data_IF_394295131231
#
_entry.id   IF_394295131231
#
_cell.length_a   1.000
_cell.length_b   1.000
_cell.length_c   1.000
_cell.angle_alpha   90.00
_cell.angle_beta   90.00
_cell.angle_gamma   90.00
#
_symmetry.space_group_name_H-M   'P 1'
#
loop_
_entity.id
_entity.type
_entity.pdbx_description
1 polymer ?
#
# COMPACT_ATOMS: atom_id res chain seq x y z
N UNK A 1 -28.68 61.38 25.76
CA UNK A 1 -29.12 60.86 26.81
C UNK A 1 -30.73 61.10 26.67
N UNK A 2 -31.28 59.86 26.89
CA UNK A 2 -32.32 59.76 28.13
C UNK A 2 -32.22 58.78 28.91
N UNK A 3 -32.75 58.52 30.57
CA UNK A 3 -32.96 58.26 31.09
C UNK A 3 -34.03 57.40 31.32
N UNK A 4 -33.36 55.57 32.09
CA UNK A 4 -33.75 54.76 32.22
C UNK A 4 -33.83 54.55 33.65
N UNK A 5 -34.94 54.23 34.06
CA UNK A 5 -35.21 53.96 35.47
C UNK A 5 -35.33 52.78 35.97
N UNK A 6 -34.19 52.75 37.35
CA UNK A 6 -33.97 51.57 38.32
C UNK A 6 -35.45 51.50 39.02
N UNK A 7 -35.77 50.17 38.51
CA UNK A 7 -36.92 49.62 39.68
C UNK A 7 -36.17 48.07 40.07
N UNK A 8 -35.78 48.49 41.51
CA UNK A 8 -35.76 47.03 41.94
C UNK A 8 -37.09 46.54 42.76
N UNK A 9 -36.89 45.20 42.50
CA UNK A 9 -37.93 44.56 43.42
C UNK A 9 -37.39 43.71 44.50
N UNK A 10 -37.74 43.69 45.54
CA UNK A 10 -37.23 42.60 46.75
C UNK A 10 -37.22 41.19 46.53
N UNK A 11 -37.17 40.77 47.52
CA UNK A 11 -37.02 39.29 47.40
C UNK A 11 -37.77 38.44 48.48
N UNK A 12 -38.06 37.37 47.66
CA UNK A 12 -38.87 36.41 48.44
C UNK A 12 -37.99 34.92 48.83
N UNK A 13 -38.06 34.68 49.89
CA UNK A 13 -37.24 33.49 50.93
C UNK A 13 -38.47 32.21 50.91
N UNK A 14 -37.61 31.35 51.09
CA UNK A 14 -38.58 30.18 51.25
C UNK A 14 -38.70 28.96 50.58
N UNK A 15 -37.66 28.05 49.86
CA UNK A 15 -37.70 26.69 50.84
C UNK A 15 -38.34 25.57 50.47
N UNK A 16 -37.92 24.27 50.69
CA UNK A 16 -36.67 23.20 50.82
C UNK A 16 -36.01 22.62 50.12
N UNK A 17 -35.08 21.85 50.51
CA UNK A 17 -35.18 20.20 50.12
C UNK A 17 -34.88 19.74 48.26
N UNK A 18 -33.73 19.32 47.57
CA UNK A 18 -33.08 18.29 47.20
C UNK A 18 -32.05 18.01 47.29
N UNK A 19 -31.31 17.67 48.30
CA UNK A 19 -29.50 17.11 48.71
C UNK A 19 -29.73 16.02 48.05
N UNK A 20 -29.77 16.17 46.58
CA UNK A 20 -29.28 15.12 45.52
C UNK A 20 -27.58 15.02 45.80
N UNK A 21 -27.51 14.88 46.60
CA UNK A 21 -25.76 14.35 46.62
C UNK A 21 -25.24 13.52 45.00
N UNK A 22 -25.00 14.27 44.38
CA UNK A 22 -24.15 13.88 43.20
C UNK A 22 -23.56 13.28 43.21
N UNK A 23 -23.37 11.67 43.75
CA UNK A 23 -22.33 11.07 43.91
C UNK A 23 -21.74 10.94 42.34
N UNK A 24 -20.94 11.67 41.71
CA UNK A 24 -19.97 11.21 40.70
C UNK A 24 -19.13 10.31 41.09
N UNK A 25 -19.53 9.70 40.34
CA UNK A 25 -18.68 8.26 40.36
C UNK A 25 -17.02 8.60 40.06
N UNK A 26 -16.38 8.61 41.07
CA UNK A 26 -15.12 8.69 40.57
C UNK A 26 -14.73 7.50 40.15
N UNK A 27 -14.69 7.31 38.71
CA UNK A 27 -14.04 6.56 37.90
C UNK A 27 -12.70 6.53 38.61
N UNK A 28 -12.26 5.65 39.17
CA UNK A 28 -10.52 5.54 39.51
C UNK A 28 -10.56 4.54 38.66
N UNK A 29 -9.16 5.15 37.90
CA UNK A 29 -9.05 3.42 36.59
C UNK A 29 -8.19 2.71 37.26
N UNK A 30 -9.13 1.45 37.02
CA UNK A 30 -8.42 0.19 37.52
C UNK A 30 -7.07 0.27 37.68
N UNK A 31 -6.14 -0.16 38.24
CA UNK A 31 -4.48 -0.55 38.65
C UNK A 31 -4.38 -1.46 37.94
N UNK A 32 -5.00 -2.32 37.19
CA UNK A 32 -4.76 -3.69 36.40
C UNK A 32 -4.63 -2.58 34.95
N UNK A 33 -5.41 -1.87 34.78
CA UNK A 33 -5.08 -1.14 33.24
C UNK A 33 -4.30 -0.78 32.78
N UNK A 34 -3.79 0.08 33.97
CA UNK A 34 -2.34 1.04 34.04
C UNK A 34 -1.47 0.41 34.02
N UNK A 35 -1.63 -0.93 34.63
CA UNK A 35 0.13 -1.74 34.35
C UNK A 35 0.19 -3.00 32.91
N UNK A 36 -0.88 -3.05 32.79
CA UNK A 36 -1.32 -3.62 30.99
C UNK A 36 -0.82 -2.77 29.90
N UNK A 37 -0.77 -1.48 30.23
CA UNK A 37 -1.08 -0.19 29.01
C UNK A 37 0.58 0.35 29.01
N UNK A 38 1.60 0.18 30.39
CA UNK A 38 2.70 0.40 30.41
C UNK A 38 3.43 -0.60 29.65
N UNK A 39 3.26 -2.17 29.96
CA UNK A 39 3.47 -3.02 29.36
C UNK A 39 3.72 -2.87 28.09
N UNK A 40 2.45 -2.26 27.36
CA UNK A 40 2.24 -2.12 25.42
C UNK A 40 2.95 -1.23 25.67
N UNK A 41 3.38 -0.18 26.09
CA UNK A 41 4.27 0.53 25.49
C UNK A 41 5.97 0.69 25.17
N UNK A 42 6.30 -0.11 26.41
CA UNK A 42 7.32 -1.13 26.32
C UNK A 42 7.42 -2.03 25.21
N UNK A 43 6.84 -2.45 24.90
CA UNK A 43 6.48 -3.68 23.55
C UNK A 43 6.48 -2.91 22.55
N UNK A 44 5.68 -1.64 22.51
CA UNK A 44 5.90 -0.81 21.13
C UNK A 44 7.23 -0.09 21.25
N UNK A 45 7.91 0.52 22.16
CA UNK A 45 9.41 1.04 22.18
C UNK A 45 10.23 -0.38 21.80
N UNK A 46 10.01 -1.17 21.81
CA UNK A 46 11.21 -2.21 21.95
C UNK A 46 10.90 -2.75 20.09
N UNK A 47 9.66 -2.73 19.99
CA UNK A 47 9.06 -3.24 18.20
C UNK A 47 9.85 -1.58 17.18
N UNK A 48 9.62 -0.85 18.15
CA UNK A 48 9.86 0.98 16.91
C UNK A 48 11.76 0.52 16.49
N UNK A 49 12.66 -0.24 17.92
CA UNK A 49 13.46 -0.32 17.63
C UNK A 49 14.34 -1.39 16.17
N UNK A 50 13.24 -2.49 16.64
CA UNK A 50 13.30 -3.55 15.48
C UNK A 50 12.77 -2.85 13.47
N UNK A 51 11.52 -2.37 13.94
CA UNK A 51 11.30 -1.17 12.84
C UNK A 51 12.60 -0.15 12.12
N UNK A 52 12.97 0.09 13.28
CA UNK A 52 14.31 1.53 12.64
C UNK A 52 15.18 0.77 11.79
N UNK A 53 15.81 -0.51 12.64
CA UNK A 53 16.95 -1.40 11.27
C UNK A 53 16.14 -1.63 10.50
N UNK A 54 14.74 -2.46 10.27
CA UNK A 54 14.04 -2.45 9.09
C UNK A 54 14.03 -1.44 7.86
N UNK A 55 13.67 -0.42 8.67
CA UNK A 55 13.06 1.34 7.88
C UNK A 55 14.36 1.70 7.18
N UNK A 56 15.87 1.32 7.74
CA UNK A 56 17.32 1.51 7.42
C UNK A 56 17.54 0.73 5.87
N UNK A 57 16.85 -0.50 6.09
CA UNK A 57 17.84 -1.04 5.20
C UNK A 57 16.90 -0.92 3.50
N UNK A 58 15.57 -0.41 3.49
CA UNK A 58 14.63 0.18 2.21
C UNK A 58 15.39 1.23 2.01
N UNK A 59 15.93 2.10 2.58
CA UNK A 59 16.67 3.34 1.82
C UNK A 59 15.47 4.17 1.36
N UNK A 60 13.48 4.06 1.71
CA UNK A 60 12.66 5.29 1.36
C UNK A 60 12.74 6.77 2.54
N UNK A 61 13.11 7.53 1.38
CA UNK A 61 13.31 8.68 1.91
C UNK A 61 12.10 9.03 2.81
N UNK A 62 12.14 9.51 4.78
CA UNK A 62 11.49 10.17 5.58
C UNK A 62 10.98 8.98 6.65
N UNK A 63 11.01 7.66 6.26
CA UNK A 63 10.54 6.56 6.80
C UNK A 63 11.57 6.25 8.16
N UNK A 64 12.76 6.36 7.87
CA UNK A 64 13.96 6.16 9.14
C UNK A 64 13.71 7.51 10.22
N UNK A 65 13.34 8.84 9.51
CA UNK A 65 12.98 9.04 10.39
C UNK A 65 11.58 9.40 11.33
N UNK A 66 10.51 9.15 10.48
CA UNK A 66 9.21 8.83 11.29
C UNK A 66 9.50 7.79 11.92
N UNK A 67 10.33 6.39 11.96
CA UNK A 67 9.74 5.38 13.20
C UNK A 67 11.19 6.31 14.05
N UNK A 68 12.21 6.84 13.84
CA UNK A 68 13.06 7.29 15.76
C UNK A 68 12.66 8.77 15.71
N UNK A 69 11.54 9.44 15.41
CA UNK A 69 10.68 10.54 15.91
C UNK A 69 9.75 9.71 16.72
N UNK A 70 8.52 8.49 16.04
CA UNK A 70 7.95 8.13 17.05
C UNK A 70 8.61 7.27 18.10
N UNK A 71 9.75 6.53 18.10
CA UNK A 71 9.88 6.17 19.53
C UNK A 71 10.44 6.89 20.33
N UNK A 72 10.89 8.03 19.59
CA UNK A 72 11.25 9.43 21.35
C UNK A 72 9.51 10.12 21.42
N UNK A 73 8.31 10.03 21.31
CA UNK A 73 7.29 10.21 21.79
C UNK A 73 6.79 9.06 22.57
N UNK A 74 6.99 7.58 22.45
CA UNK A 74 6.50 6.57 23.05
C UNK A 74 7.76 6.62 24.33
N UNK A 75 9.06 7.26 24.21
CA UNK A 75 9.51 7.18 25.68
C UNK A 75 9.21 8.39 26.07
N UNK A 76 8.77 9.65 25.91
CA UNK A 76 7.82 10.81 26.36
C UNK A 76 6.47 10.65 26.89
N UNK A 77 5.86 9.53 26.25
CA UNK A 77 4.45 9.51 26.91
C UNK A 77 4.64 8.12 27.90
N UNK A 78 5.76 7.03 28.03
CA UNK A 78 5.95 6.41 29.40
C UNK A 78 6.75 7.38 30.27
N UNK A 79 7.40 8.44 30.02
CA UNK A 79 7.97 9.54 31.14
C UNK A 79 6.99 10.41 31.91
N UNK A 80 5.72 10.26 31.02
CA UNK A 80 4.46 11.58 31.21
C UNK A 80 3.80 11.55 32.82
N UNK A 81 4.01 12.09 33.78
CA UNK A 81 3.81 12.67 34.87
C UNK A 81 1.61 12.97 34.98
N UNK A 82 1.73 13.76 34.37
CA UNK A 82 0.12 14.34 33.65
C UNK A 82 -0.58 13.36 32.82
N UNK A 83 -1.84 13.83 32.52
CA UNK A 83 -2.04 13.44 31.43
C UNK A 83 -1.63 11.61 30.52
N UNK A 84 -0.98 10.79 31.31
CA UNK A 84 -0.45 10.04 31.10
C UNK A 84 -1.50 9.15 30.01
N UNK A 85 -2.81 8.39 30.11
CA UNK A 85 -3.78 7.79 29.37
C UNK A 85 -3.80 8.43 27.95
N UNK A 86 -3.50 9.83 28.00
CA UNK A 86 -3.84 10.39 26.49
C UNK A 86 -2.66 10.67 25.86
N UNK A 87 -1.11 10.76 26.70
CA UNK A 87 0.06 10.55 25.62
C UNK A 87 0.37 8.96 25.44
N UNK A 88 -0.51 7.54 26.17
CA UNK A 88 -0.41 6.56 25.92
C UNK A 88 -1.30 6.23 24.53
N UNK A 89 -2.31 6.72 24.58
CA UNK A 89 -3.67 6.66 23.35
C UNK A 89 -2.73 7.54 22.30
N UNK A 90 -2.33 8.38 22.13
CA UNK A 90 -1.34 9.08 21.18
C UNK A 90 0.06 7.92 20.37
N UNK A 91 0.73 7.92 21.46
CA UNK A 91 2.13 6.82 21.76
C UNK A 91 1.32 5.39 20.47
N UNK A 92 0.41 4.58 21.33
CA UNK A 92 -0.40 3.56 20.62
C UNK A 92 -0.36 3.84 19.11
N UNK A 93 -1.05 5.29 18.94
CA UNK A 93 -1.91 5.51 17.69
C UNK A 93 -0.63 5.34 16.36
N UNK A 94 0.26 5.93 17.38
CA UNK A 94 1.80 6.67 16.37
C UNK A 94 2.67 4.93 16.55
N UNK A 95 2.46 4.28 17.13
CA UNK A 95 3.15 3.25 17.07
C UNK A 95 2.37 2.36 15.93
N UNK A 96 0.97 2.05 16.10
CA UNK A 96 0.39 1.54 15.03
C UNK A 96 0.66 1.70 13.47
N UNK A 97 0.91 3.03 12.92
CA UNK A 97 0.68 3.74 12.03
C UNK A 97 2.11 3.28 11.34
N UNK A 98 3.41 3.63 12.39
CA UNK A 98 4.77 3.24 12.11
C UNK A 98 4.60 1.47 11.68
N UNK A 99 4.20 0.49 12.34
CA UNK A 99 4.58 -0.69 12.25
C UNK A 99 3.37 -0.89 10.84
N UNK A 100 2.39 -0.48 10.46
CA UNK A 100 1.44 -0.70 9.42
C UNK A 100 2.53 0.01 7.98
N UNK A 101 3.19 1.10 8.04
CA UNK A 101 3.79 1.43 7.61
C UNK A 101 5.33 0.79 7.01
N UNK A 102 5.72 0.48 7.69
CA UNK A 102 7.12 -0.67 7.84
C UNK A 102 6.91 -1.76 7.07
N UNK A 103 5.66 -2.25 7.11
CA UNK A 103 5.32 -3.87 6.96
C UNK A 103 4.80 -3.64 5.18
N UNK A 104 4.45 -2.03 4.68
CA UNK A 104 3.54 -2.30 3.64
C UNK A 104 4.79 -1.89 2.87
N UNK A 105 5.47 -1.32 3.56
CA UNK A 105 7.21 -0.79 2.72
C UNK A 105 8.72 -2.47 3.05
N UNK A 106 8.46 -3.39 3.65
CA UNK A 106 8.86 -4.61 3.84
C UNK A 106 9.78 -4.75 2.54
N UNK A 107 10.46 -5.55 2.09
CA UNK A 107 11.17 -5.79 0.42
C UNK A 107 10.85 -4.85 -0.29
N UNK A 108 10.04 -3.37 -0.21
CA UNK A 108 10.50 -2.27 -1.17
C UNK A 108 11.87 -1.26 -1.26
N UNK A 109 11.72 -1.07 -2.36
CA UNK A 109 13.73 0.28 -2.32
C UNK A 109 12.77 1.42 -2.77
N UNK A 110 13.15 2.41 -2.21
CA UNK A 110 12.47 3.88 -3.12
C UNK A 110 12.45 3.86 -4.54
N UNK A 111 12.91 2.47 -5.04
CA UNK A 111 12.29 2.88 -7.16
C UNK A 111 10.88 2.30 -7.20
N UNK A 112 10.45 1.48 -5.67
CA UNK A 112 8.92 0.58 -5.84
C UNK A 112 8.33 1.49 -5.37
N UNK A 113 8.40 2.26 -4.69
CA UNK A 113 7.34 3.13 -3.88
C UNK A 113 6.95 4.45 -4.98
N UNK A 114 5.49 4.90 -4.88
CA UNK A 114 5.43 5.96 -5.74
C UNK A 114 5.60 6.72 -4.91
N UNK A 115 6.08 8.00 -5.49
CA UNK A 115 6.25 9.28 -5.27
C UNK A 115 5.34 9.68 -4.24
N UNK A 116 4.24 9.64 -5.07
CA UNK A 116 2.83 10.30 -3.78
C UNK A 116 3.29 9.73 -2.74
N UNK A 117 3.22 8.14 -2.77
CA UNK A 117 3.63 7.57 -1.19
C UNK A 117 4.57 8.36 -0.56
N UNK A 118 5.88 8.60 -0.78
CA UNK A 118 7.26 9.07 -0.28
C UNK A 118 6.97 10.45 0.09
N UNK A 119 5.60 11.16 -0.68
CA UNK A 119 5.69 12.27 -0.22
C UNK A 119 4.48 12.53 1.11
N UNK A 120 3.84 11.28 1.46
CA UNK A 120 2.92 11.09 2.56
C UNK A 120 3.98 10.92 3.80
N UNK A 121 4.85 10.05 3.17
CA UNK A 121 5.86 9.68 4.54
C UNK A 121 6.36 10.77 4.54
N UNK A 122 7.20 11.41 4.47
CA UNK A 122 7.61 12.68 4.39
C UNK A 122 6.94 13.78 5.36
N UNK A 123 5.57 14.02 4.77
CA UNK A 123 4.74 14.95 5.67
C UNK A 123 4.35 14.12 7.15
N UNK A 124 3.94 12.83 7.09
CA UNK A 124 4.01 12.35 8.52
C UNK A 124 5.21 12.38 8.97
N UNK A 125 6.08 12.31 8.81
CA UNK A 125 7.62 12.58 9.72
C UNK A 125 7.36 13.96 10.24
N UNK A 126 6.97 14.89 8.82
CA UNK A 126 6.90 16.61 9.68
C UNK A 126 6.18 16.60 10.57
N UNK A 127 4.69 15.60 10.95
CA UNK A 127 3.62 16.07 11.80
C UNK A 127 4.13 15.08 12.64
N UNK A 128 4.69 14.04 12.82
CA UNK A 128 5.43 13.34 14.45
C UNK A 128 6.11 14.54 14.35
N UNK A 129 7.08 14.70 14.26
CA UNK A 129 8.01 15.79 14.84
C UNK A 129 7.13 17.28 15.34
N UNK A 130 6.37 17.63 14.95
CA UNK A 130 5.44 18.75 15.15
C UNK A 130 4.90 18.06 16.61
N UNK A 131 4.71 17.18 16.74
CA UNK A 131 3.76 16.54 17.84
C UNK A 131 4.95 16.19 19.32
N UNK A 132 5.86 15.73 18.39
CA UNK A 132 7.47 15.71 19.69
C UNK A 132 7.54 17.02 20.30
N UNK A 133 7.62 17.83 19.43
CA UNK A 133 7.86 19.17 19.93
C UNK A 133 6.77 19.61 20.73
N UNK A 134 5.23 19.58 20.64
CA UNK A 134 4.22 19.57 21.14
C UNK A 134 4.01 18.89 22.70
N UNK A 135 4.64 17.81 22.58
CA UNK A 135 4.78 17.23 23.65
C UNK A 135 5.66 17.26 24.58
N UNK A 136 6.90 17.40 24.15
CA UNK A 136 7.84 18.06 24.76
C UNK A 136 7.87 19.39 25.64
N UNK A 137 7.28 20.14 24.80
CA UNK A 137 6.69 21.78 25.47
C UNK A 137 5.69 21.05 26.75
N UNK A 138 4.74 20.60 26.15
CA UNK A 138 3.87 20.16 27.53
C UNK A 138 4.46 19.44 28.78
N UNK A 139 5.44 18.33 28.77
CA UNK A 139 5.90 17.94 29.79
C UNK A 139 7.05 18.82 30.30
N UNK A 140 7.65 19.94 29.73
CA UNK A 140 9.03 20.86 30.43
C UNK A 140 8.27 21.81 31.05
N UNK A 141 6.98 22.27 31.22
CA UNK A 141 6.73 23.37 31.86
C UNK A 141 6.25 22.59 33.60
N UNK A 142 7.71 22.83 34.31
CA UNK A 142 8.11 22.09 35.98
C UNK A 142 6.95 23.80 36.32
N UNK A 143 6.11 24.67 35.83
CA UNK A 143 5.40 25.73 36.34
C UNK A 143 4.07 25.75 36.03
N UNK A 144 3.73 24.80 36.13
CA UNK A 144 2.07 24.38 35.54
C UNK A 144 1.67 23.69 37.03
N UNK A 145 2.16 23.75 38.15
CA UNK A 145 1.68 22.90 39.55
C UNK A 145 0.74 23.86 40.35
N UNK A 146 0.83 25.27 39.39
CA UNK A 146 0.01 26.33 39.78
C UNK A 146 -1.04 27.46 39.05
N UNK A 147 -0.63 27.25 37.50
CA UNK A 147 -1.74 28.00 37.11
C UNK A 147 -1.87 27.10 36.07
N UNK A 148 -3.32 27.03 35.03
CA UNK A 148 -3.72 26.63 34.14
C UNK A 148 -4.08 25.35 34.28
N UNK A 149 -5.50 25.41 33.88
CA UNK A 149 -6.69 24.03 33.93
C UNK A 149 -6.22 23.26 32.76
N UNK A 150 -6.89 21.84 33.24
CA UNK A 150 -6.92 20.87 32.54
C UNK A 150 -7.77 21.29 30.96
N UNK A 151 -8.10 22.04 30.58
CA UNK A 151 -8.23 22.54 29.63
C UNK A 151 -7.07 22.81 28.56
N UNK A 152 -6.17 23.40 28.79
CA UNK A 152 -5.50 24.01 27.93
C UNK A 152 -4.68 22.88 27.00
N UNK A 153 -4.22 22.09 27.82
CA UNK A 153 -3.69 20.00 27.78
C UNK A 153 -4.54 19.59 27.15
N UNK A 154 -5.69 19.59 27.36
CA UNK A 154 -7.17 18.69 26.41
C UNK A 154 -7.02 19.15 25.42
N UNK A 155 -7.11 20.22 24.51
CA UNK A 155 -6.73 20.89 23.28
C UNK A 155 -5.83 20.84 23.03
N UNK A 156 -4.20 20.92 23.47
CA UNK A 156 -3.05 20.42 22.70
C UNK A 156 -3.10 19.31 22.16
N UNK A 157 -3.82 18.09 23.27
CA UNK A 157 -3.60 16.84 22.83
C UNK A 157 -4.88 16.31 22.08
N UNK A 158 -5.71 16.97 22.04
CA UNK A 158 -6.79 17.03 20.94
C UNK A 158 -6.14 17.41 19.40
N UNK A 159 -5.64 18.75 19.36
CA UNK A 159 -4.93 19.12 18.10
C UNK A 159 -3.90 17.96 17.61
N UNK A 160 -3.10 17.73 19.12
CA UNK A 160 -1.96 16.05 18.23
C UNK A 160 -3.00 14.88 17.71
N UNK A 161 -4.35 14.74 18.13
CA UNK A 161 -4.52 13.07 17.92
C UNK A 161 -5.63 13.82 16.46
N UNK A 162 -5.97 14.95 16.54
CA UNK A 162 -6.49 15.43 14.75
C UNK A 162 -5.28 15.83 13.83
N UNK A 163 -4.60 16.13 14.51
CA UNK A 163 -2.86 16.48 13.24
C UNK A 163 -2.69 14.59 12.86
N UNK A 164 -2.40 14.06 13.91
CA UNK A 164 -2.21 12.51 13.38
C UNK A 164 -3.60 11.36 12.44
N UNK A 165 -4.46 11.43 12.89
CA UNK A 165 -6.00 11.14 12.26
C UNK A 165 -6.03 11.77 11.18
N UNK A 166 -5.41 12.98 10.57
CA UNK A 166 -5.77 13.81 9.01
C UNK A 166 -4.29 12.89 8.40
N UNK A 167 -2.92 12.71 8.97
CA UNK A 167 -1.97 12.36 8.58
C UNK A 167 -2.71 10.79 7.74
N UNK A 168 -2.79 10.37 8.95
CA UNK A 168 -3.53 8.58 8.91
C UNK A 168 -4.50 8.62 7.74
N UNK A 169 -5.10 9.42 7.18
CA UNK A 169 -5.99 9.05 6.68
C UNK A 169 -6.04 9.77 5.09
N UNK A 170 -4.83 10.50 5.22
CA UNK A 170 -4.36 10.79 4.04
C UNK A 170 -3.44 9.78 3.59
N UNK A 171 -2.79 8.88 4.29
CA UNK A 171 -1.99 7.48 3.93
C UNK A 171 -2.75 6.80 3.57
N UNK A 172 -3.61 6.14 4.54
CA UNK A 172 -5.35 5.48 3.84
C UNK A 172 -5.47 5.56 2.19
N UNK A 173 -5.62 7.05 2.29
CA UNK A 173 -6.35 7.37 0.52
C UNK A 173 -4.88 7.14 -0.39
N UNK A 174 -4.20 7.24 -0.19
CA UNK A 174 -2.90 7.22 -0.96
C UNK A 174 -2.58 5.76 -1.10
N UNK A 175 -2.28 4.85 -0.34
CA UNK A 175 -2.15 3.46 -0.45
C UNK A 175 -3.15 2.95 -1.30
N UNK A 176 -4.65 3.11 -0.99
CA UNK A 176 -5.69 2.45 -2.08
C UNK A 176 -5.38 3.25 -2.78
N UNK A 177 -5.23 4.45 -3.78
CA UNK A 177 -5.01 4.87 -4.76
C UNK A 177 -4.01 4.37 -5.73
N UNK A 178 -3.06 4.11 -5.17
CA UNK A 178 -2.29 3.30 -5.52
C UNK A 178 -2.16 1.76 -6.13
N UNK A 179 -3.16 0.63 -5.25
CA UNK A 179 -3.33 -0.71 -4.88
C UNK A 179 -4.36 -0.48 -6.56
N UNK A 180 -5.26 0.86 -6.98
CA UNK A 180 -6.31 0.66 -7.76
C UNK A 180 -6.05 0.87 -9.24
N UNK A 181 -4.85 1.81 -9.03
CA UNK A 181 -4.02 2.28 -10.22
C UNK A 181 -3.20 0.87 -10.79
N UNK A 182 -2.76 0.14 -10.23
CA UNK A 182 -1.95 -0.86 -10.54
C UNK A 182 -2.80 -2.37 -10.86
N UNK A 183 -3.89 -2.40 -10.35
CA UNK A 183 -4.97 -3.43 -10.33
C UNK A 183 -5.39 -2.73 -11.84
N UNK A 184 -5.41 -2.00 -12.17
CA UNK A 184 -6.53 -1.45 -13.77
C UNK A 184 -5.31 -1.56 -14.94
N UNK A 185 -3.72 -0.98 -14.73
CA UNK A 185 -2.39 -1.67 -15.08
C UNK A 185 -2.45 -3.07 -15.56
N UNK A 186 -2.28 -3.79 -14.56
CA UNK A 186 -2.49 -5.40 -14.51
C UNK A 186 -3.83 -6.00 -15.92
N UNK A 187 -5.11 -5.36 -15.38
CA UNK A 187 -6.15 -5.71 -15.83
C UNK A 187 -6.28 -5.22 -17.64
N UNK A 188 -5.24 -4.14 -17.56
CA UNK A 188 -5.58 -3.77 -19.04
C UNK A 188 -4.42 -4.71 -19.79
N UNK A 189 -2.95 -5.11 -19.65
CA UNK A 189 -2.40 -6.18 -19.67
C UNK A 189 -2.47 -7.17 -20.00
N UNK A 190 -3.71 -7.68 -19.14
CA UNK A 190 -4.27 -9.30 -19.01
C UNK A 190 -4.65 -8.62 -20.31
N UNK A 191 -6.31 -7.88 -20.69
CA UNK A 191 -6.70 -7.92 -22.13
C UNK A 191 -5.75 -7.80 -23.25
N UNK A 192 -5.36 -7.17 -23.38
CA UNK A 192 -3.91 -6.82 -24.60
C UNK A 192 -3.32 -8.82 -24.68
N UNK A 193 -3.23 -9.67 -23.47
CA UNK A 193 -2.73 -10.76 -23.55
C UNK A 193 -3.50 -11.60 -24.31
N UNK A 194 -5.01 -11.59 -24.04
CA UNK A 194 -5.88 -12.32 -24.63
C UNK A 194 -6.07 -12.19 -25.33
N UNK A 195 -6.32 -11.05 -25.82
CA UNK A 195 -6.68 -10.64 -27.53
C UNK A 195 -5.45 -11.23 -28.61
N UNK A 196 -4.02 -11.13 -27.56
CA UNK A 196 -3.15 -11.68 -28.56
C UNK A 196 -3.17 -12.91 -28.54
N UNK A 197 -3.19 -13.87 -27.31
CA UNK A 197 -3.66 -15.24 -27.85
C UNK A 197 -4.70 -15.84 -28.73
N UNK A 198 -6.05 -15.16 -28.94
CA UNK A 198 -7.30 -15.60 -29.47
C UNK A 198 -6.28 -14.82 -30.83
N UNK A 199 -6.16 -14.34 -31.13
CA UNK A 199 -5.42 -13.91 -32.68
C UNK A 199 -3.90 -15.12 -33.25
N UNK A 200 -2.67 -15.50 -32.06
CA UNK A 200 -2.42 -16.60 -32.22
C UNK A 200 -2.97 -18.07 -32.49
N UNK A 201 -4.22 -18.23 -31.68
CA UNK A 201 -4.88 -19.23 -32.11
C UNK A 201 -5.61 -18.99 -33.45
N UNK A 202 -5.86 -18.11 -34.36
CA UNK A 202 -6.87 -17.93 -35.49
C UNK A 202 -5.74 -18.10 -36.05
N UNK A 203 -4.49 -17.60 -36.11
CA UNK A 203 -3.56 -17.83 -37.41
C UNK A 203 -3.42 -19.40 -37.20
N UNK A 204 -2.93 -19.80 -35.79
CA UNK A 204 -2.91 -21.71 -35.84
C UNK A 204 -3.81 -22.44 -36.68
N UNK A 205 -5.30 -21.75 -36.50
CA UNK A 205 -6.22 -22.48 -37.13
C UNK A 205 -5.64 -22.27 -38.78
N UNK A 206 -5.38 -21.31 -39.13
CA UNK A 206 -5.46 -20.66 -40.65
C UNK A 206 -3.97 -21.79 -41.41
N UNK A 207 -3.03 -21.94 -40.73
CA UNK A 207 -1.92 -22.88 -40.79
C UNK A 207 -2.06 -24.26 -41.11
N UNK A 208 -2.98 -24.71 -40.15
CA UNK A 208 -3.42 -26.51 -40.20
C UNK A 208 -4.53 -26.29 -41.17
N UNK A 209 -5.11 -25.46 -41.99
CA UNK A 209 -6.24 -25.36 -43.27
C UNK A 209 -4.46 -25.59 -44.70
N UNK A 210 -3.87 -24.83 -44.54
CA UNK A 210 -2.88 -24.64 -45.54
C UNK A 210 -1.88 -26.16 -45.28
N UNK A 211 -1.91 -26.59 -44.56
CA UNK A 211 -0.99 -27.57 -44.05
C UNK A 211 -1.60 -29.10 -44.91
N UNK A 212 -3.58 -28.98 -44.83
CA UNK A 212 -3.82 -30.43 -44.70
C UNK A 212 -4.27 -29.85 -46.59
N UNK A 213 -4.48 -28.55 -47.11
CA UNK A 213 -4.14 -28.50 -48.54
C UNK A 213 -2.94 -28.85 -49.04
N UNK A 214 -2.12 -28.44 -48.68
CA UNK A 214 -0.52 -29.27 -48.85
C UNK A 214 -0.56 -30.94 -49.03
N UNK A 215 -1.15 -31.13 -47.95
CA UNK A 215 -1.14 -32.92 -48.17
C UNK A 215 -2.11 -33.53 -49.29
N UNK A 216 -3.29 -32.77 -49.24
CA UNK A 216 -4.02 -32.68 -50.55
C UNK A 216 -3.45 -33.11 -51.43
N UNK A 217 -3.22 -31.61 -52.16
CA UNK A 217 -2.33 -31.77 -53.52
C UNK A 217 -1.30 -32.58 -53.58
N UNK A 218 -0.37 -32.80 -52.57
CA UNK A 218 0.57 -33.68 -52.93
C UNK A 218 0.50 -35.62 -52.97
N UNK A 219 -0.80 -35.92 -52.20
CA UNK A 219 -1.39 -37.01 -52.70
C UNK A 219 -2.32 -37.27 -54.39
N UNK A 220 -2.82 -35.82 -54.35
CA UNK A 220 -3.54 -35.51 -55.97
C UNK A 220 -2.45 -36.21 -56.80
N UNK A 221 -0.85 -34.96 -56.72
CA UNK A 221 -0.29 -35.22 -57.15
C UNK A 221 0.49 -36.43 -57.71
N UNK A 222 0.69 -37.30 -56.80
CA UNK A 222 1.49 -39.19 -57.23
C UNK A 222 0.36 -39.43 -57.77
N UNK A 223 -1.22 -39.36 -57.41
CA UNK A 223 -1.51 -40.13 -58.39
C UNK A 223 -2.24 -39.95 -60.28
N UNK A 224 -1.68 -38.88 -60.09
CA UNK A 224 -1.59 -38.36 -61.80
C UNK A 224 -0.22 -39.21 -62.30
N UNK A 225 0.87 -38.64 -61.23
CA UNK A 225 2.35 -39.38 -62.20
C UNK A 225 2.55 -40.66 -62.28
N UNK A 226 1.71 -41.94 -61.25
CA UNK A 226 1.97 -43.13 -61.23
C UNK A 226 0.99 -43.20 -63.18
N UNK A 227 0.02 -42.43 -63.24
CA UNK A 227 -0.76 -42.62 -64.27
C UNK A 227 -0.55 -42.33 -65.36
N UNK A 228 0.64 -41.27 -65.54
CA UNK A 228 1.51 -41.15 -66.70
C UNK A 228 2.50 -42.01 -66.84
N UNK A 229 3.12 -42.65 -65.78
CA UNK A 229 4.09 -44.13 -66.05
C UNK A 229 3.58 -45.13 -66.04
N UNK A 230 2.65 -45.22 -65.56
CA UNK A 230 1.62 -46.54 -66.32
C UNK A 230 1.00 -46.60 -68.23
N UNK A 231 0.55 -45.24 -68.12
CA UNK A 231 0.64 -45.31 -69.81
C UNK A 231 1.91 -45.34 -70.64
N UNK A 232 2.87 -44.51 -70.28
CA UNK A 232 4.37 -44.58 -70.57
C UNK A 232 4.49 -46.27 -70.47
N UNK A 233 4.26 -46.92 -69.68
CA UNK A 233 4.75 -48.51 -70.18
C UNK A 233 3.49 -49.45 -71.04
N UNK A 234 2.45 -48.82 -70.87
CA UNK A 234 1.30 -49.71 -71.83
C UNK A 234 1.49 -49.16 -73.62
N UNK A 235 1.83 -47.52 -73.96
CA UNK A 235 2.19 -47.44 -75.02
C UNK A 235 3.95 -47.39 -75.59
N UNK A 236 4.84 -47.56 -74.76
CA UNK A 236 5.77 -47.13 -75.06
C UNK A 236 6.69 -48.84 -75.78
N UNK A 237 5.97 -50.11 -75.51
CA UNK A 237 6.55 -51.26 -75.76
C UNK A 237 6.65 -51.35 -77.19
N UNK A 238 6.06 -50.51 -78.02
CA UNK A 238 6.33 -51.02 -79.47
C UNK A 238 7.64 -50.01 -80.35
N UNK A 239 8.15 -50.14 -80.36
CA UNK A 239 9.42 -49.54 -81.23
C UNK A 239 10.18 -48.83 -80.59
N UNK A 240 11.17 -49.40 -80.76
CA UNK A 240 12.61 -48.66 -81.32
C UNK A 240 14.21 -49.75 -80.76
N UNK A 241 14.44 -50.52 -81.67
CA UNK A 241 15.50 -51.05 -81.87
C UNK A 241 16.50 -50.91 -82.70
N UNK A 242 17.61 -49.75 -82.47
CA UNK A 242 18.45 -49.12 -83.35
C UNK A 242 19.31 -48.68 -82.24
N UNK A 243 20.60 -49.63 -82.36
CA UNK A 243 21.84 -49.72 -82.71
C UNK A 243 22.64 -48.57 -81.61
N UNK A 244 23.78 -49.47 -81.19
CA UNK A 244 25.03 -49.03 -80.14
C UNK A 244 25.73 -48.52 -81.40
N UNK A 245 26.41 -46.77 -81.17
CA UNK A 245 27.32 -46.74 -81.97
C UNK A 245 28.21 -46.60 -80.51
N UNK A 246 29.18 -46.82 -80.54
CA UNK A 246 30.53 -46.50 -80.19
C UNK A 246 31.06 -45.49 -80.29
N UNK A 247 31.46 -44.19 -79.43
CA UNK A 247 32.27 -43.35 -79.64
C UNK A 247 32.59 -42.69 -78.12
N UNK A 248 34.01 -43.17 -77.79
CA UNK A 248 34.69 -42.34 -76.61
C UNK A 248 35.43 -41.30 -77.52
N UNK A 249 35.54 -39.98 -76.45
CA UNK A 249 36.68 -39.25 -76.45
C UNK A 249 36.44 -38.09 -74.88
N UNK A 250 37.03 -38.59 -73.96
CA UNK A 250 38.40 -37.70 -73.55
C UNK A 250 37.71 -36.09 -73.22
N UNK A 251 38.25 -35.34 -72.29
CA UNK A 251 38.99 -34.98 -71.70
C UNK A 251 38.86 -33.98 -71.04
N UNK A 252 39.62 -33.88 -69.59
CA UNK A 252 40.42 -32.66 -69.08
C UNK A 252 39.40 -31.50 -67.74
N UNK A 253 39.95 -31.41 -66.50
CA UNK A 253 40.33 -30.41 -65.89
C UNK A 253 38.52 -30.22 -65.06
#
# INVERSE_FOLDING_TARGET
>A
MPQFKLLRRRPETHAPAASHADVRPSVEPDRKSRSKRSAALKAASLALIVLETTAGDTNIPGLKAAVSIGKKIVDMAEKAKSNKEDCHSIAEAIYMLIEKLVNTTQGRTSADVDDLLVKDIKQFSSDLEIIQITLRKASSRKLWKRMVTAGDDKRMISDCKQKLQASSDAFKVSTQTVIRTETHGIRLTAGVIMRNQETIAAQRAQLAQVQDLIAKTLLEGQAVGLRSDLLFFFFGRTGCRAECHDHGHAMLM
#
